data_IF_458511968134
#
_entry.id   IF_458511968134
#
_cell.length_a   1.000
_cell.length_b   1.000
_cell.length_c   1.000
_cell.angle_alpha   90.00
_cell.angle_beta   90.00
_cell.angle_gamma   90.00
#
_symmetry.space_group_name_H-M   'P 1'
#
loop_
_entity.id
_entity.type
_entity.pdbx_description
1 polymer ?
#
# COMPACT_ATOMS: atom_id res chain seq x y z
N UNK A 1 12.12 0.57 -21.45
CA UNK A 1 12.25 1.01 -19.87
C UNK A 1 10.80 0.60 -19.41
N UNK A 2 10.76 -0.52 -19.14
CA UNK A 2 9.28 -1.38 -18.28
C UNK A 2 8.82 -0.62 -16.42
N UNK A 3 8.28 0.72 -16.52
CA UNK A 3 8.17 0.93 -15.33
C UNK A 3 7.41 -0.62 -14.80
N UNK A 4 7.65 -0.46 -13.27
CA UNK A 4 7.16 -1.44 -12.28
C UNK A 4 5.79 -1.09 -12.15
N UNK A 5 5.05 -2.14 -12.16
CA UNK A 5 3.70 -1.82 -11.78
C UNK A 5 2.63 -0.87 -11.02
N UNK A 6 3.79 -0.02 -10.30
CA UNK A 6 2.94 1.12 -9.58
C UNK A 6 3.55 2.43 -10.55
N UNK A 7 4.49 2.25 -11.19
CA UNK A 7 5.06 3.71 -12.13
C UNK A 7 6.56 3.72 -11.57
N UNK A 8 6.85 4.80 -12.34
CA UNK A 8 8.36 5.53 -11.55
C UNK A 8 8.09 5.74 -10.12
N UNK A 9 9.35 5.17 -9.79
CA UNK A 9 9.33 5.76 -7.92
C UNK A 9 8.41 4.25 -7.44
N UNK A 10 7.50 3.45 -7.37
CA UNK A 10 6.91 2.39 -6.92
C UNK A 10 7.60 1.55 -6.08
N UNK A 11 7.55 1.35 -4.63
CA UNK A 11 8.11 0.05 -4.18
C UNK A 11 7.60 -0.97 -4.57
N UNK A 12 7.86 -1.87 -4.68
CA UNK A 12 7.11 -3.26 -4.59
C UNK A 12 7.66 -3.95 -3.05
N UNK A 13 6.58 -4.50 -2.39
CA UNK A 13 7.21 -5.16 -1.12
C UNK A 13 6.12 -6.95 -1.24
N UNK A 14 7.35 -7.27 -0.70
CA UNK A 14 7.04 -8.97 -0.70
C UNK A 14 7.28 -9.21 1.26
N UNK A 15 6.19 -9.97 1.54
CA UNK A 15 5.21 -10.65 1.28
C UNK A 15 4.00 -9.46 2.12
N UNK A 16 2.80 -9.98 1.04
CA UNK A 16 1.23 -9.61 1.45
C UNK A 16 0.73 -10.42 2.04
N UNK A 17 -0.20 -10.89 3.47
CA UNK A 17 -0.42 -11.91 4.03
C UNK A 17 -2.21 -11.35 4.96
N UNK A 18 -2.99 -11.80 4.51
CA UNK A 18 -4.13 -11.46 5.58
C UNK A 18 -5.38 -12.86 5.67
N UNK A 19 -5.70 -13.18 6.45
CA UNK A 19 -6.75 -14.05 6.77
C UNK A 19 -5.87 -15.27 7.76
N UNK A 20 -6.64 -16.24 7.67
CA UNK A 20 -6.24 -17.63 8.33
C UNK A 20 -5.40 -17.68 9.69
N UNK A 21 -5.22 -16.21 10.49
CA UNK A 21 -4.72 -15.72 11.49
C UNK A 21 -3.46 -15.26 11.55
N UNK A 22 -3.40 -14.77 9.96
CA UNK A 22 -2.11 -13.79 9.68
C UNK A 22 -2.60 -12.58 9.03
N UNK A 23 -1.92 -11.03 9.72
CA UNK A 23 -2.14 -9.94 9.20
C UNK A 23 -0.88 -9.34 9.12
N UNK A 24 -1.25 -8.39 8.02
CA UNK A 24 0.17 -7.97 7.55
C UNK A 24 -0.22 -6.06 7.80
N UNK A 25 0.75 -5.98 8.90
CA UNK A 25 0.60 -4.34 8.24
C UNK A 25 1.80 -3.49 7.72
N UNK A 26 1.25 -2.50 7.12
CA UNK A 26 1.70 -1.48 6.60
C UNK A 26 2.01 0.13 6.94
N UNK A 27 3.74 0.16 7.50
CA UNK A 27 3.75 1.75 7.68
C UNK A 27 4.30 2.46 6.72
N UNK A 28 3.68 3.49 6.52
CA UNK A 28 4.60 4.36 5.34
C UNK A 28 4.77 6.03 6.47
N UNK A 29 6.35 6.07 6.27
CA UNK A 29 6.49 7.12 7.03
C UNK A 29 7.27 8.19 5.94
N UNK A 30 6.08 9.64 6.27
CA UNK A 30 6.57 10.66 4.87
C UNK A 30 7.90 11.39 6.05
N UNK A 31 9.52 11.45 5.23
CA UNK A 31 10.34 12.02 6.26
C UNK A 31 10.51 13.10 5.93
N UNK A 32 9.48 14.51 4.84
CA UNK A 32 9.97 15.25 4.03
C UNK A 32 9.63 16.24 5.06
N UNK A 33 9.35 17.40 4.81
CA UNK A 33 8.37 18.73 5.12
C UNK A 33 7.31 19.32 4.46
N UNK A 34 6.92 18.28 3.76
CA UNK A 34 5.61 18.29 3.03
C UNK A 34 4.67 17.03 2.77
N UNK A 35 3.45 17.62 2.72
CA UNK A 35 2.31 16.27 2.67
C UNK A 35 2.37 15.35 1.59
N UNK A 36 2.67 14.11 1.34
CA UNK A 36 2.79 13.57 0.09
C UNK A 36 1.25 12.44 0.13
N UNK A 37 1.08 12.40 -1.19
CA UNK A 37 -0.08 11.51 -1.75
C UNK A 37 0.56 10.41 -1.87
N UNK A 38 -0.14 8.94 -1.46
CA UNK A 38 0.50 7.63 -2.34
C UNK A 38 -0.64 6.58 -2.69
N UNK A 39 -0.47 5.54 -3.36
CA UNK A 39 -1.08 4.43 -3.88
C UNK A 39 -0.67 3.47 -3.19
N UNK A 40 -1.60 2.24 -2.58
CA UNK A 40 -1.11 0.86 -2.50
C UNK A 40 -2.04 0.17 -3.27
N UNK A 41 -1.32 -0.60 -4.66
CA UNK A 41 -2.14 -1.46 -5.19
C UNK A 41 -1.89 -3.30 -4.66
N UNK A 42 -2.49 -3.87 -4.19
CA UNK A 42 -2.23 -5.35 -4.02
C UNK A 42 -2.50 -6.14 -4.90
N UNK A 43 -2.06 -7.28 -5.04
CA UNK A 43 -1.42 -8.18 -6.09
C UNK A 43 -1.58 -9.29 -5.58
N UNK A 44 -2.01 -10.28 -6.15
CA UNK A 44 -2.01 -11.91 -5.90
C UNK A 44 -0.56 -12.42 -6.55
N UNK A 45 -0.32 -13.45 -6.08
CA UNK A 45 1.16 -14.51 -6.52
C UNK A 45 1.16 -14.67 -7.99
N UNK A 46 -0.20 -14.78 -8.77
CA UNK A 46 0.28 -14.55 -10.44
C UNK A 46 -0.16 -13.05 -11.29
N UNK A 47 -0.01 -12.05 -10.18
CA UNK A 47 0.44 -10.35 -10.59
C UNK A 47 -0.51 -10.39 -10.92
N UNK A 48 -2.41 -10.62 -10.65
CA UNK A 48 -3.70 -9.84 -10.77
C UNK A 48 -3.87 -9.18 -9.89
N UNK A 49 -4.93 -8.09 -9.80
CA UNK A 49 -5.33 -7.26 -8.63
C UNK A 49 -6.20 -8.02 -7.37
N UNK A 50 -5.53 -8.02 -6.19
CA UNK A 50 -6.18 -8.79 -5.27
C UNK A 50 -6.96 -7.70 -4.19
N UNK A 51 -8.05 -8.36 -4.46
CA UNK A 51 -9.17 -7.13 -3.25
C UNK A 51 -9.11 -7.75 -1.67
N UNK A 52 -8.80 -7.08 -1.48
CA UNK A 52 -9.01 -7.14 0.27
C UNK A 52 -9.34 -5.94 1.07
N UNK A 53 -9.81 -5.85 2.13
CA UNK A 53 -10.29 -5.13 3.44
C UNK A 53 -9.08 -4.79 4.00
N UNK A 54 -8.69 -2.95 4.07
CA UNK A 54 -7.77 -2.48 4.85
C UNK A 54 -8.41 -1.47 5.32
N UNK A 55 -8.46 -0.61 6.80
CA UNK A 55 -8.70 -0.14 7.17
C UNK A 55 -10.28 0.03 7.46
N UNK A 56 -11.19 -1.06 7.09
CA UNK A 56 -12.46 -0.57 6.93
C UNK A 56 -12.78 -0.56 5.07
N UNK A 57 -12.03 -0.38 4.32
CA UNK A 57 -12.67 -0.30 3.26
C UNK A 57 -11.97 -1.37 1.68
N UNK A 58 -12.94 -2.11 1.22
CA UNK A 58 -12.63 -3.04 0.70
C UNK A 58 -12.40 -2.58 -0.51
N UNK A 59 -11.07 -2.86 -1.47
CA UNK A 59 -9.87 -2.39 -2.48
C UNK A 59 -9.35 -3.25 -2.90
N UNK A 60 -8.84 -3.54 -4.33
CA UNK A 60 -7.58 -3.68 -5.12
C UNK A 60 -6.52 -2.43 -5.03
N UNK A 61 -6.92 -1.47 -4.98
CA UNK A 61 -5.96 -0.31 -5.39
C UNK A 61 -6.91 0.91 -4.33
N UNK A 62 -5.94 1.38 -3.32
CA UNK A 62 -6.08 2.15 -2.54
C UNK A 62 -5.22 3.73 -2.77
N UNK A 63 -6.19 4.62 -3.30
CA UNK A 63 -6.09 6.06 -3.55
C UNK A 63 -6.01 6.89 -2.77
N UNK A 64 -4.99 8.15 -3.41
CA UNK A 64 -5.33 9.54 -2.19
C UNK A 64 -4.88 9.06 -0.98
N UNK A 65 -4.37 8.41 -0.35
CA UNK A 65 -3.90 7.98 0.65
C UNK A 65 -2.75 8.84 1.38
N UNK A 66 -3.45 9.89 2.11
CA UNK A 66 -2.51 10.77 3.07
C UNK A 66 -1.14 10.74 3.87
N UNK A 67 0.38 11.36 3.65
CA UNK A 67 0.74 10.69 4.55
C UNK A 67 1.45 12.25 5.42
N UNK A 68 1.12 12.53 6.43
CA UNK A 68 1.64 14.26 6.78
C UNK A 68 3.03 14.18 6.60
N UNK A 69 3.35 15.47 6.96
CA UNK A 69 4.67 15.87 6.26
C UNK A 69 5.20 15.41 7.91
N UNK A 70 6.38 14.57 7.71
CA UNK A 70 7.14 14.23 9.03
C UNK A 70 5.92 13.22 9.35
N UNK A 71 5.09 12.71 9.35
CA UNK A 71 4.00 11.85 9.80
C UNK A 71 4.28 10.68 8.98
N UNK A 72 3.47 9.95 9.87
CA UNK A 72 2.86 8.17 9.00
C UNK A 72 1.98 7.73 8.82
N UNK A 73 1.71 6.84 7.92
CA UNK A 73 0.57 6.15 7.32
C UNK A 73 0.48 4.55 7.99
N UNK A 74 -0.46 4.40 8.87
CA UNK A 74 -0.70 2.87 9.12
C UNK A 74 -1.80 2.25 8.60
N UNK A 75 -1.71 1.01 7.93
CA UNK A 75 -2.52 0.48 6.90
C UNK A 75 -2.76 -1.31 7.42
N UNK A 76 -3.89 -1.48 7.69
CA UNK A 76 -4.28 -3.27 8.34
C UNK A 76 -5.25 -3.23 8.04
N UNK A 77 -5.25 -4.88 7.89
CA UNK A 77 -6.72 -5.92 7.36
C UNK A 77 -7.85 -5.79 8.86
#
# INVERSE_FOLDING_TARGET
>A
MFFGVGGLGAVLLPQFVTGSGWTTEIEIMNTTANTLTVRLDVFSADGTLLTVKLNGVTASSFTNLIVPANGLLKIEP
#
